data_IF_633492066282
#
_entry.id   IF_633492066282
#
_cell.length_a   1.000
_cell.length_b   1.000
_cell.length_c   1.000
_cell.angle_alpha   90.00
_cell.angle_beta   90.00
_cell.angle_gamma   90.00
#
_symmetry.space_group_name_H-M   'P 1'
#
loop_
_entity.id
_entity.type
_entity.pdbx_description
1 polymer ?
#
# COMPACT_ATOMS: atom_id res chain seq x y z
N UNK A 1 5.48 -13.80 -5.25
CA UNK A 1 4.42 -12.71 -6.05
C UNK A 1 4.07 -12.01 -5.19
N UNK A 2 3.71 -11.00 -5.73
CA UNK A 2 3.06 -9.09 -4.86
C UNK A 2 4.35 -8.25 -5.07
N UNK A 3 3.71 -6.96 -5.06
CA UNK A 3 4.32 -5.77 -5.45
C UNK A 3 5.78 -5.37 -5.09
N UNK A 4 6.16 -6.20 -4.14
CA UNK A 4 7.48 -5.53 -3.87
C UNK A 4 8.75 -6.43 -4.55
N UNK A 5 8.45 -7.87 -4.96
CA UNK A 5 8.93 -8.73 -5.87
C UNK A 5 8.74 -8.01 -7.53
N UNK A 6 7.81 -7.60 -7.81
CA UNK A 6 7.80 -7.09 -9.21
C UNK A 6 8.44 -5.75 -9.76
N UNK A 7 9.01 -5.14 -8.92
CA UNK A 7 10.04 -3.98 -8.88
C UNK A 7 10.94 -4.02 -9.93
N UNK A 8 10.95 -3.55 -11.19
CA UNK A 8 11.96 -3.20 -12.12
C UNK A 8 12.98 -2.74 -11.28
N UNK A 9 14.51 -3.41 -11.67
CA UNK A 9 15.96 -2.70 -10.99
C UNK A 9 15.95 -1.96 -10.63
N UNK A 10 15.86 -0.73 -12.02
CA UNK A 10 15.79 0.94 -12.17
C UNK A 10 14.57 1.32 -11.40
N UNK A 11 14.05 0.62 -11.04
CA UNK A 11 12.46 1.54 -10.55
C UNK A 11 12.97 0.79 -8.53
N UNK A 12 13.91 0.37 -7.88
CA UNK A 12 14.35 0.23 -6.61
C UNK A 12 15.26 1.53 -6.71
N UNK A 13 14.88 1.81 -4.97
CA UNK A 13 15.93 3.22 -4.58
C UNK A 13 16.41 2.47 -3.26
N UNK A 14 17.86 2.76 -3.28
CA UNK A 14 18.43 2.73 -1.70
C UNK A 14 17.83 4.29 -1.04
N UNK A 15 17.96 4.58 0.19
CA UNK A 15 17.53 5.90 0.72
C UNK A 15 18.81 5.95 1.04
N UNK A 16 19.36 7.53 0.84
CA UNK A 16 20.27 8.14 1.28
C UNK A 16 21.06 8.00 2.47
N UNK A 17 20.22 7.65 3.31
CA UNK A 17 20.36 7.84 4.79
C UNK A 17 20.01 6.26 5.06
N UNK A 18 20.13 5.73 6.44
CA UNK A 18 18.97 4.78 7.24
C UNK A 18 17.73 5.22 7.46
N UNK A 19 17.40 5.89 6.80
CA UNK A 19 15.97 7.14 7.51
C UNK A 19 15.45 7.53 6.29
N UNK A 20 13.85 7.28 5.63
CA UNK A 20 13.17 8.10 4.89
C UNK A 20 12.87 9.62 4.69
N UNK A 21 13.84 10.08 4.38
CA UNK A 21 14.30 11.59 3.93
C UNK A 21 13.04 12.03 2.67
N UNK A 22 12.61 13.21 2.79
CA UNK A 22 12.23 14.07 1.92
C UNK A 22 12.28 14.07 0.51
N UNK A 23 13.81 13.87 0.67
CA UNK A 23 14.47 13.67 -0.99
C UNK A 23 14.32 12.22 -1.21
N UNK A 24 14.85 11.30 -0.70
CA UNK A 24 14.43 10.04 -1.00
C UNK A 24 12.98 10.02 -1.54
N UNK A 25 12.03 10.27 -0.90
CA UNK A 25 10.26 10.44 -1.27
C UNK A 25 9.72 11.36 -2.46
N UNK A 26 10.77 12.05 -2.76
CA UNK A 26 10.85 12.83 -3.64
C UNK A 26 11.29 12.41 -4.77
N UNK A 27 13.03 11.45 -4.87
CA UNK A 27 13.46 10.61 -5.90
C UNK A 27 12.23 9.65 -6.22
N UNK A 28 11.62 9.26 -5.01
CA UNK A 28 10.94 7.44 -5.52
C UNK A 28 9.49 8.28 -6.08
N UNK A 29 9.13 9.49 -5.84
CA UNK A 29 7.98 9.85 -6.86
C UNK A 29 8.30 10.40 -8.04
N UNK A 30 9.55 10.80 -8.29
CA UNK A 30 10.29 11.19 -9.69
C UNK A 30 10.30 10.05 -10.86
N UNK A 31 10.39 9.14 -9.82
CA UNK A 31 10.85 7.40 -10.98
C UNK A 31 9.91 7.26 -11.95
N UNK A 32 8.72 7.81 -11.59
CA UNK A 32 7.16 7.82 -12.12
C UNK A 32 6.45 8.56 -12.60
N UNK A 33 6.11 9.25 -13.65
CA UNK A 33 4.95 9.90 -13.79
C UNK A 33 3.38 9.27 -13.32
N UNK A 34 2.59 10.61 -12.76
CA UNK A 34 1.13 9.82 -12.15
C UNK A 34 0.87 8.77 -11.48
N UNK A 35 1.64 9.06 -10.20
CA UNK A 35 1.57 8.10 -9.09
C UNK A 35 0.55 8.58 -8.65
N UNK A 36 -0.14 7.88 -8.13
CA UNK A 36 -1.60 8.05 -7.11
C UNK A 36 -1.52 7.64 -5.57
N UNK A 37 -0.47 7.41 -5.22
CA UNK A 37 -0.37 6.57 -3.88
C UNK A 37 1.08 5.93 -3.55
N UNK A 38 1.32 6.64 -1.95
CA UNK A 38 2.39 5.59 -1.36
C UNK A 38 1.87 4.30 -0.18
N UNK A 39 2.96 3.44 -0.48
CA UNK A 39 2.43 2.60 0.72
C UNK A 39 3.70 2.18 1.29
N UNK A 40 2.95 2.61 2.60
CA UNK A 40 4.59 2.35 3.63
C UNK A 40 3.81 1.48 5.13
N UNK A 41 4.65 1.15 5.63
CA UNK A 41 4.48 0.13 7.25
C UNK A 41 4.69 2.00 8.36
N UNK A 42 3.53 1.45 9.14
CA UNK A 42 3.12 3.03 9.76
C UNK A 42 4.44 3.28 10.66
N UNK A 43 5.78 2.61 10.86
CA UNK A 43 6.96 2.78 11.19
C UNK A 43 7.88 3.49 10.49
N UNK A 44 7.82 3.38 9.35
CA UNK A 44 8.16 4.09 7.99
C UNK A 44 7.75 5.65 7.79
N UNK A 45 6.69 5.54 7.93
CA UNK A 45 5.80 6.95 8.31
C UNK A 45 5.78 7.57 9.65
N UNK A 46 6.19 7.09 10.34
CA UNK A 46 6.43 7.90 11.90
C UNK A 46 8.17 8.27 11.61
N UNK A 47 8.95 7.60 10.69
CA UNK A 47 10.55 7.63 10.54
C UNK A 47 10.72 8.88 9.53
N UNK A 48 9.76 9.11 8.44
CA UNK A 48 9.51 10.35 7.68
C UNK A 48 8.70 11.03 8.31
N UNK A 49 8.18 10.74 8.98
CA UNK A 49 7.56 12.56 9.95
C UNK A 49 8.27 12.63 10.88
N UNK A 50 9.27 12.27 11.17
CA UNK A 50 10.34 12.96 12.39
C UNK A 50 11.39 13.64 11.30
N UNK A 51 11.91 13.01 9.61
CA UNK A 51 12.78 13.40 9.02
C UNK A 51 11.85 14.68 9.11
N UNK A 52 10.64 15.05 8.73
CA UNK A 52 10.00 15.92 7.62
C UNK A 52 10.15 17.18 9.37
N UNK A 53 9.99 17.01 10.18
CA UNK A 53 9.77 18.28 11.70
C UNK A 53 11.12 18.27 11.92
N UNK A 54 11.91 17.68 11.75
CA UNK A 54 13.44 18.23 11.63
C UNK A 54 14.29 18.90 10.58
N UNK A 55 13.59 18.79 9.74
CA UNK A 55 13.65 19.88 8.75
C UNK A 55 12.62 21.43 8.39
N UNK A 56 11.76 21.44 9.72
CA UNK A 56 11.00 22.04 9.86
C UNK A 56 9.62 22.04 8.56
N UNK A 57 9.81 21.13 7.68
CA UNK A 57 8.54 20.53 7.14
C UNK A 57 7.41 20.07 7.21
N UNK A 58 6.39 20.75 7.24
CA UNK A 58 4.63 19.79 7.93
C UNK A 58 3.88 19.37 6.68
N UNK A 59 4.04 18.06 6.13
CA UNK A 59 3.38 16.97 5.11
C UNK A 59 1.76 17.73 5.54
N UNK A 60 0.84 17.54 4.46
CA UNK A 60 -0.12 18.09 3.84
C UNK A 60 -1.02 16.76 4.19
N UNK A 61 -2.38 17.13 4.46
CA UNK A 61 -3.00 15.54 4.82
C UNK A 61 -4.50 15.81 4.13
N UNK A 62 -4.89 14.97 3.47
CA UNK A 62 -5.92 14.50 2.92
C UNK A 62 -7.31 13.78 4.03
N UNK A 63 -8.45 13.96 3.76
CA UNK A 63 -9.73 13.41 4.49
C UNK A 63 -9.92 12.09 3.59
N UNK A 64 -10.03 10.66 3.72
CA UNK A 64 -9.88 9.48 3.05
C UNK A 64 -10.93 8.87 3.82
N UNK A 65 -12.50 8.42 3.62
CA UNK A 65 -13.10 7.84 4.63
C UNK A 65 -13.40 8.51 6.07
N UNK A 66 -12.93 9.49 6.03
CA UNK A 66 -13.26 10.47 7.81
C UNK A 66 -11.64 9.99 8.50
N UNK A 67 -10.52 9.53 7.78
CA UNK A 67 -9.48 9.55 8.73
C UNK A 67 -7.98 10.30 7.82
N UNK A 68 -7.85 11.17 8.73
CA UNK A 68 -6.71 12.03 8.23
C UNK A 68 -5.22 11.25 7.90
N UNK A 69 -4.91 10.93 6.61
CA UNK A 69 -3.99 10.69 6.14
C UNK A 69 -2.82 11.79 5.56
N UNK A 70 -1.39 11.67 6.00
CA UNK A 70 -0.61 12.31 5.45
C UNK A 70 -0.21 12.16 4.01
N UNK A 71 -0.20 13.51 3.32
CA UNK A 71 0.27 13.14 1.86
C UNK A 71 2.18 13.94 1.35
N UNK A 72 2.40 13.70 0.50
CA UNK A 72 3.62 14.28 0.26
C UNK A 72 3.51 14.84 -1.28
N UNK A 73 3.69 16.09 -1.70
CA UNK A 73 3.49 16.58 -2.69
C UNK A 73 2.38 16.39 -3.67
N UNK A 74 1.29 16.26 -2.62
CA UNK A 74 -0.55 16.00 -3.21
C UNK A 74 -0.80 14.42 -3.48
N UNK A 75 0.46 13.58 -2.81
CA UNK A 75 0.29 11.92 -3.04
C UNK A 75 0.29 11.55 -1.63
N UNK A 76 -1.19 10.32 -1.68
CA UNK A 76 -1.68 10.13 -0.27
C UNK A 76 -0.76 9.11 0.14
N UNK A 77 -0.03 9.14 1.51
CA UNK A 77 1.13 8.13 2.20
C UNK A 77 -0.28 7.29 3.10
N UNK A 78 -0.20 5.82 2.58
CA UNK A 78 -1.46 5.46 3.39
C UNK A 78 -0.50 3.90 4.41
N UNK A 79 -1.03 3.42 5.27
CA UNK A 79 -0.16 3.06 6.04
C UNK A 79 -0.88 1.53 5.81
N UNK A 80 0.18 0.38 5.62
CA UNK A 80 -0.06 -0.76 5.25
C UNK A 80 0.80 -1.71 6.30
N UNK A 81 0.16 -2.64 7.31
CA UNK A 81 1.06 -3.21 7.83
C UNK A 81 1.48 -4.58 7.69
N UNK A 82 1.04 -5.03 6.00
CA UNK A 82 1.65 -6.11 5.08
C UNK A 82 3.18 -6.06 4.55
N UNK A 83 3.57 -4.72 4.38
CA UNK A 83 4.47 -4.42 4.42
C UNK A 83 5.66 -4.64 5.56
N UNK A 84 6.96 -6.19 5.15
CA UNK A 84 7.06 -6.41 6.34
C UNK A 84 8.18 -5.43 6.96
N UNK A 85 8.50 -5.67 8.13
CA UNK A 85 9.56 -4.97 8.99
C UNK A 85 10.15 -5.91 9.18
N UNK A 86 11.66 -5.95 8.90
CA UNK A 86 13.14 -6.75 8.89
C UNK A 86 13.19 -6.82 10.45
N UNK A 87 14.30 -7.73 10.52
CA UNK A 87 15.01 -7.59 12.26
C UNK A 87 16.28 -7.07 12.40
N UNK A 88 16.90 -6.25 11.36
CA UNK A 88 17.54 -5.20 11.30
C UNK A 88 16.89 -3.96 11.07
N UNK A 89 15.37 -3.91 11.13
CA UNK A 89 14.61 -2.61 11.38
C UNK A 89 14.23 -1.89 10.36
N UNK A 90 14.78 -2.34 9.10
CA UNK A 90 14.81 -2.27 7.98
C UNK A 90 13.26 -2.86 6.93
N UNK A 91 12.51 -1.25 6.14
CA UNK A 91 11.23 -1.89 5.60
C UNK A 91 11.25 -0.95 4.45
N UNK A 92 10.28 -1.28 3.77
CA UNK A 92 9.89 -0.36 2.28
C UNK A 92 8.90 0.08 2.37
N UNK A 93 9.47 1.25 1.41
CA UNK A 93 7.70 2.03 0.72
C UNK A 93 7.68 2.09 -0.55
N UNK A 94 6.79 1.61 -1.17
CA UNK A 94 6.38 1.94 -2.47
C UNK A 94 5.21 2.87 -2.94
N UNK A 95 5.92 3.32 -3.96
CA UNK A 95 4.73 4.53 -4.97
C UNK A 95 4.54 3.93 -6.05
N UNK A 96 3.11 4.20 -6.18
CA UNK A 96 2.50 3.42 -7.53
C UNK A 96 1.30 4.18 -8.24
N UNK A 97 1.24 3.80 -9.44
CA UNK A 97 0.33 4.54 -10.02
C UNK A 97 -0.38 3.44 -10.61
N UNK A 98 -2.02 3.78 -10.42
CA UNK A 98 -2.65 2.36 -10.69
C UNK A 98 -4.12 3.02 -12.06
N UNK A 99 -4.70 2.01 -12.27
CA UNK A 99 -5.81 1.72 -12.94
C UNK A 99 -4.74 1.16 -14.56
N UNK A 100 -6.18 0.82 -15.56
CA UNK A 100 -5.78 0.13 -16.72
C UNK A 100 -5.19 1.10 -17.92
N UNK A 101 -6.19 2.22 -17.63
CA UNK A 101 -5.44 3.50 -19.41
C UNK A 101 -4.83 4.28 -18.59
N UNK A 102 -3.65 4.21 -17.65
CA UNK A 102 -3.18 4.79 -16.93
C UNK A 102 -1.52 3.71 -17.20
N UNK A 103 -1.49 2.84 -17.60
CA UNK A 103 -0.90 1.98 -17.64
C UNK A 103 -0.39 1.45 -16.36
N UNK A 104 -1.07 1.45 -15.03
CA UNK A 104 -0.77 1.11 -13.89
C UNK A 104 -1.26 -0.08 -13.41
N UNK A 105 -0.68 -0.46 -11.77
CA UNK A 105 -1.13 -1.54 -11.14
C UNK A 105 -2.35 -1.64 -11.31
N UNK A 106 -3.17 -3.20 -11.84
CA UNK A 106 -4.38 -3.38 -11.25
C UNK A 106 -4.81 -4.61 -10.81
N UNK A 107 -5.61 -4.73 -9.91
CA UNK A 107 -5.80 -5.84 -9.25
C UNK A 107 -6.45 -6.24 -10.56
N UNK A 108 -6.11 -8.36 -10.15
CA UNK A 108 -7.15 -9.04 -11.21
C UNK A 108 -8.19 -10.07 -10.20
N UNK A 109 -9.50 -10.20 -10.50
CA UNK A 109 -10.64 -10.93 -9.46
C UNK A 109 -10.77 -11.60 -10.75
N UNK A 110 -11.37 -13.10 -10.21
CA UNK A 110 -12.35 -14.00 -11.06
C UNK A 110 -13.80 -13.82 -11.12
N UNK A 111 -14.19 -13.42 -12.48
CA UNK A 111 -15.73 -13.22 -12.87
C UNK A 111 -16.27 -14.59 -12.83
N UNK A 112 -17.84 -14.77 -12.43
CA UNK A 112 -18.90 -15.60 -12.95
C UNK A 112 -18.32 -16.59 -11.86
N UNK A 113 -18.05 -16.19 -10.38
CA UNK A 113 -18.19 -17.34 -9.40
C UNK A 113 -19.53 -17.94 -8.73
N UNK A 114 -20.10 -19.10 -9.16
CA UNK A 114 -21.27 -19.10 -8.42
C UNK A 114 -21.66 -19.04 -6.95
N UNK A 115 -22.62 -18.58 -6.57
CA UNK A 115 -22.60 -17.40 -5.25
C UNK A 115 -22.16 -16.38 -4.53
N UNK A 116 -21.38 -15.41 -5.92
CA UNK A 116 -20.38 -14.81 -5.04
C UNK A 116 -21.21 -13.71 -4.26
N UNK A 117 -20.56 -13.24 -3.68
CA UNK A 117 -21.61 -11.87 -2.43
C UNK A 117 -20.33 -10.68 -2.66
N UNK A 118 -19.07 -10.69 -3.04
CA UNK A 118 -18.44 -9.39 -3.55
C UNK A 118 -17.34 -10.05 -4.64
N UNK A 119 -16.26 -9.61 -5.06
CA UNK A 119 -15.61 -9.41 -6.02
C UNK A 119 -14.63 -10.53 -5.54
N UNK A 120 -14.58 -11.57 -6.28
CA UNK A 120 -13.83 -12.98 -6.57
C UNK A 120 -13.94 -13.56 -4.70
N UNK A 121 -15.62 -13.44 -3.83
CA UNK A 121 -15.78 -13.75 -2.44
C UNK A 121 -16.57 -14.75 -2.64
N UNK A 122 -16.74 -16.29 -2.93
CA UNK A 122 -18.39 -16.49 -2.50
C UNK A 122 -18.42 -17.22 -1.39
N UNK A 123 -20.11 -17.63 -0.68
CA UNK A 123 -19.95 -18.18 0.30
C UNK A 123 -21.23 -19.20 -0.20
N UNK A 124 -21.15 -20.49 0.51
CA UNK A 124 -22.01 -21.84 0.11
C UNK A 124 -22.40 -21.91 1.23
N UNK A 125 -23.42 -22.38 0.97
CA UNK A 125 -24.19 -23.54 2.46
C UNK A 125 -24.01 -25.15 2.14
N UNK A 126 -23.18 -25.36 2.48
CA UNK A 126 -22.67 -26.81 3.03
C UNK A 126 -23.99 -27.85 3.65
N UNK A 127 -24.61 -27.42 3.79
CA UNK A 127 -25.71 -28.44 4.60
C UNK A 127 -25.84 -28.57 6.33
N UNK A 128 -26.61 -28.86 7.02
CA UNK A 128 -26.44 -29.26 8.64
C UNK A 128 -26.42 -30.90 8.95
N UNK A 129 -25.46 -30.97 9.51
CA UNK A 129 -24.93 -32.13 9.72
C UNK A 129 -25.93 -32.59 10.59
N UNK A 130 -25.53 -33.98 11.05
CA UNK A 130 -26.23 -34.67 12.36
C UNK A 130 -26.60 -34.62 13.53
N UNK A 131 -25.26 -33.39 13.71
CA UNK A 131 -25.21 -32.63 15.23
C UNK A 131 -25.91 -31.02 15.21
N UNK A 132 -26.62 -31.00 14.04
CA UNK A 132 -27.20 -29.74 13.78
C UNK A 132 -26.67 -28.42 13.58
N UNK A 133 -24.84 -28.74 13.07
CA UNK A 133 -24.02 -27.82 13.00
C UNK A 133 -24.39 -27.19 11.33
N UNK A 134 -24.69 -25.68 11.52
CA UNK A 134 -24.60 -25.05 10.24
C UNK A 134 -23.43 -24.83 9.42
N UNK A 135 -22.94 -25.27 8.01
CA UNK A 135 -21.72 -24.86 7.68
C UNK A 135 -21.59 -24.04 6.43
N UNK A 136 -20.79 -22.97 6.44
CA UNK A 136 -20.66 -22.30 5.21
C UNK A 136 -19.60 -22.52 4.81
N UNK A 137 -18.86 -22.35 3.23
CA UNK A 137 -18.12 -22.24 3.00
C UNK A 137 -17.59 -20.91 2.05
#
# INVERSE_FOLDING_TARGET
FGLLANAAYDQRLQPHDEVPSPDDMDELLSRRRGSKLFLAHPRAIAAFGRECNRRGLVPESIDVGGHRVPTWRGVPIYPCNKIPVRDDRTTSIICMRTGEEEQGVIGLHQPGIPDELEASLSCRFMGIDEQAIISYL
#
